data_IF_545350357903
#
_entry.id   IF_545350357903
#
_cell.length_a   1.000
_cell.length_b   1.000
_cell.length_c   1.000
_cell.angle_alpha   90.00
_cell.angle_beta   90.00
_cell.angle_gamma   90.00
#
_symmetry.space_group_name_H-M   'P 1'
#
loop_
_entity.id
_entity.type
_entity.pdbx_description
1 polymer ?
#
# COMPACT_ATOMS: atom_id res chain seq x y z
N UNK A 1 56.48 -6.71 5.02
CA UNK A 1 55.49 -7.80 5.56
C UNK A 1 54.48 -6.39 6.18
N UNK A 2 53.54 -6.95 5.27
CA UNK A 2 52.40 -7.39 5.22
C UNK A 2 51.84 -7.90 4.28
N UNK A 3 51.32 -8.76 4.43
CA UNK A 3 50.59 -9.57 3.03
C UNK A 3 48.98 -9.02 2.50
N UNK A 4 48.74 -8.42 1.17
CA UNK A 4 47.03 -8.17 1.13
C UNK A 4 46.54 -9.19 0.57
N UNK A 5 45.57 -9.90 0.99
CA UNK A 5 44.91 -10.57 0.68
C UNK A 5 43.58 -10.11 -0.18
N UNK A 6 43.73 -10.11 -1.30
CA UNK A 6 42.37 -10.67 -2.32
C UNK A 6 41.41 -11.44 -1.43
N UNK A 7 40.12 -11.08 -0.95
CA UNK A 7 39.21 -12.17 -0.99
C UNK A 7 38.52 -11.29 -2.48
N UNK A 8 38.56 -12.83 -3.00
CA UNK A 8 37.59 -12.64 -4.62
C UNK A 8 36.15 -12.97 -4.19
N UNK A 9 35.69 -12.34 -4.19
CA UNK A 9 33.81 -12.75 -3.74
C UNK A 9 33.36 -13.48 -5.31
N UNK A 10 32.80 -14.97 -5.51
CA UNK A 10 32.63 -15.56 -6.58
C UNK A 10 31.64 -15.82 -6.94
N UNK A 11 31.04 -14.84 -8.19
CA UNK A 11 29.37 -14.99 -8.37
C UNK A 11 29.04 -16.15 -8.76
N UNK A 12 28.42 -16.83 -8.37
CA UNK A 12 28.12 -18.17 -8.81
C UNK A 12 26.95 -18.17 -9.80
N UNK A 13 27.39 -18.33 -11.23
CA UNK A 13 26.61 -18.38 -12.16
C UNK A 13 26.16 -19.82 -12.05
N UNK A 14 24.50 -20.23 -11.51
CA UNK A 14 23.57 -21.06 -11.89
C UNK A 14 23.73 -21.20 -13.43
N UNK A 15 24.21 -22.18 -14.43
CA UNK A 15 23.07 -22.28 -15.91
C UNK A 15 22.40 -23.27 -15.28
N UNK A 16 21.45 -23.17 -15.44
CA UNK A 16 20.72 -24.78 -16.02
C UNK A 16 20.80 -25.24 -17.36
N UNK A 17 21.26 -26.56 -17.39
CA UNK A 17 21.50 -27.17 -18.85
C UNK A 17 20.20 -27.81 -18.73
N UNK A 18 19.34 -27.46 -19.65
CA UNK A 18 17.93 -27.80 -20.45
C UNK A 18 18.41 -29.30 -21.16
N UNK A 19 18.06 -29.96 -20.75
CA UNK A 19 18.24 -31.67 -21.32
C UNK A 19 17.87 -31.70 -22.86
N UNK A 20 18.55 -31.55 -24.08
CA UNK A 20 18.09 -31.81 -25.12
C UNK A 20 17.89 -33.14 -25.62
N UNK A 21 16.13 -33.64 -25.59
CA UNK A 21 15.44 -34.50 -25.95
C UNK A 21 15.72 -35.15 -27.28
N UNK A 22 16.01 -36.09 -27.79
CA UNK A 22 15.99 -36.39 -29.22
C UNK A 22 14.85 -37.16 -29.97
N UNK A 23 14.48 -36.43 -30.69
CA UNK A 23 12.67 -37.10 -30.99
C UNK A 23 13.25 -38.19 -32.34
N UNK A 24 12.25 -38.65 -31.68
CA UNK A 24 12.31 -40.01 -32.62
C UNK A 24 10.73 -39.91 -33.30
N UNK A 25 10.64 -41.14 -34.46
CA UNK A 25 9.22 -40.87 -35.09
C UNK A 25 8.04 -40.94 -34.86
N UNK A 26 6.81 -40.53 -35.11
CA UNK A 26 5.42 -40.03 -34.39
C UNK A 26 4.86 -41.63 -34.80
N UNK A 27 3.97 -41.99 -33.37
CA UNK A 27 2.99 -42.27 -33.24
C UNK A 27 1.58 -41.50 -33.19
N UNK A 28 0.28 -41.73 -33.89
CA UNK A 28 -0.68 -41.30 -33.99
C UNK A 28 -1.32 -41.23 -32.58
N UNK A 29 -2.14 -39.74 -31.93
CA UNK A 29 -3.63 -39.88 -31.76
C UNK A 29 -3.91 -40.27 -30.73
N UNK A 30 -3.94 -39.31 -29.44
CA UNK A 30 -5.05 -39.03 -28.56
C UNK A 30 -4.56 -37.69 -28.34
N UNK A 31 -5.55 -36.51 -28.55
CA UNK A 31 -5.50 -35.07 -27.49
C UNK A 31 -5.76 -35.44 -26.01
N UNK A 32 -4.63 -35.54 -25.40
CA UNK A 32 -4.73 -35.14 -24.27
C UNK A 32 -5.18 -33.17 -23.64
N UNK A 33 -6.11 -33.54 -23.62
CA UNK A 33 -6.33 -32.07 -23.40
C UNK A 33 -6.08 -32.02 -21.91
N UNK A 34 -5.61 -30.67 -21.70
CA UNK A 34 -5.37 -30.47 -20.06
C UNK A 34 -6.12 -30.19 -18.97
N UNK A 35 -6.12 -31.17 -17.78
CA UNK A 35 -7.19 -31.25 -16.66
C UNK A 35 -7.10 -29.29 -16.46
N UNK A 36 -8.63 -29.24 -16.97
CA UNK A 36 -9.74 -28.70 -17.03
C UNK A 36 -10.11 -29.23 -15.51
N UNK A 37 -9.89 -29.01 -13.95
CA UNK A 37 -10.37 -28.57 -12.92
C UNK A 37 -9.93 -28.12 -11.54
N UNK A 38 -8.73 -27.09 -11.68
CA UNK A 38 -8.86 -25.96 -10.90
C UNK A 38 -10.68 -25.55 -11.28
N UNK A 39 -11.30 -25.05 -10.55
CA UNK A 39 -12.27 -24.19 -10.86
C UNK A 39 -11.45 -23.31 -9.54
N UNK A 40 -10.71 -22.24 -10.45
CA UNK A 40 -10.69 -20.90 -9.70
C UNK A 40 -11.63 -20.37 -9.46
N UNK A 41 -12.50 -20.65 -7.64
CA UNK A 41 -13.67 -19.69 -7.90
C UNK A 41 -12.68 -18.22 -7.84
N UNK A 42 -12.72 -18.01 -8.99
CA UNK A 42 -12.78 -15.96 -8.94
C UNK A 42 -13.53 -15.39 -8.49
N UNK A 43 -13.47 -15.75 -6.98
CA UNK A 43 -14.17 -14.82 -5.80
C UNK A 43 -13.83 -13.47 -5.99
N UNK A 44 -14.19 -12.95 -6.47
CA UNK A 44 -13.83 -11.00 -7.20
C UNK A 44 -13.67 -10.54 -5.72
N UNK A 45 -13.04 -10.20 -5.48
CA UNK A 45 -12.22 -9.31 -4.49
C UNK A 45 -12.48 -8.01 -4.76
N UNK A 46 -13.92 -7.50 -4.21
CA UNK A 46 -14.47 -6.02 -4.16
C UNK A 46 -13.71 -5.33 -3.02
N UNK A 47 -13.01 -4.21 -2.77
CA UNK A 47 -12.39 -3.35 -1.74
C UNK A 47 -14.14 -3.03 -1.25
N UNK A 48 -14.02 -2.53 0.09
CA UNK A 48 -15.14 -1.60 0.93
C UNK A 48 -15.18 -0.49 0.87
N UNK A 49 -13.87 -0.06 0.12
CA UNK A 49 -13.33 1.48 -0.15
C UNK A 49 -12.40 1.82 -1.33
N UNK A 50 -12.56 2.39 -2.42
CA UNK A 50 -11.66 2.85 -3.07
C UNK A 50 -10.59 3.94 -2.62
N UNK A 51 -9.48 3.59 -2.44
CA UNK A 51 -8.64 4.86 -2.20
C UNK A 51 -8.57 5.72 -3.25
N UNK A 52 -8.14 6.58 -3.40
CA UNK A 52 -8.09 8.13 -4.24
C UNK A 52 -7.42 9.27 -3.52
N UNK A 53 -6.78 10.21 -4.61
CA UNK A 53 -6.05 11.45 -4.71
C UNK A 53 -7.02 12.44 -4.56
N UNK A 54 -7.10 13.84 -4.11
CA UNK A 54 -8.12 14.70 -3.86
C UNK A 54 -7.49 15.63 -5.17
N UNK A 55 -7.84 16.06 -6.11
CA UNK A 55 -7.83 17.25 -6.74
C UNK A 55 -7.61 18.38 -6.22
N UNK A 56 -7.18 19.66 -6.19
CA UNK A 56 -6.92 20.72 -5.44
C UNK A 56 -8.39 21.45 -5.30
N UNK A 57 -9.30 21.24 -6.12
CA UNK A 57 -10.93 21.60 -5.39
C UNK A 57 -11.51 21.05 -4.57
N UNK A 58 -11.36 19.45 -4.63
CA UNK A 58 -11.81 18.80 -3.06
C UNK A 58 -11.06 18.64 -1.65
N UNK A 59 -10.19 19.04 -1.81
CA UNK A 59 -9.64 19.24 -0.39
C UNK A 59 -8.53 20.39 -0.67
N UNK A 60 -8.18 21.15 0.35
CA UNK A 60 -7.23 21.99 0.48
C UNK A 60 -5.91 21.18 0.83
N UNK A 61 -4.61 21.01 -0.03
CA UNK A 61 -3.59 20.04 0.54
C UNK A 61 -2.76 20.51 1.62
N UNK A 62 -2.38 19.23 2.09
CA UNK A 62 -1.29 19.06 3.17
C UNK A 62 -0.38 19.61 2.67
N UNK A 63 0.47 19.35 3.65
CA UNK A 63 2.38 19.48 3.86
C UNK A 63 2.73 17.74 3.88
N UNK A 64 3.53 17.11 2.95
CA UNK A 64 4.39 15.99 2.87
C UNK A 64 4.72 15.75 4.27
N UNK A 65 5.52 16.56 4.50
CA UNK A 65 6.01 16.97 6.43
C UNK A 65 5.08 16.24 7.39
N UNK A 66 3.80 17.33 7.40
CA UNK A 66 3.05 17.22 7.94
C UNK A 66 2.26 15.55 8.27
N UNK A 67 2.01 15.55 7.00
CA UNK A 67 1.73 13.52 6.74
C UNK A 67 2.50 12.47 7.35
N UNK A 68 4.02 13.37 7.23
CA UNK A 68 5.40 11.98 8.10
C UNK A 68 5.18 12.05 9.16
N UNK A 69 5.40 13.25 9.59
CA UNK A 69 4.78 13.29 11.12
C UNK A 69 3.86 12.87 11.77
N UNK A 70 2.35 12.79 11.22
CA UNK A 70 1.48 11.74 11.37
C UNK A 70 1.80 10.53 11.61
N UNK A 71 2.17 10.15 10.28
CA UNK A 71 2.45 8.68 10.16
C UNK A 71 3.52 7.93 11.35
N UNK A 72 4.73 9.11 11.48
CA UNK A 72 4.95 7.93 12.56
C UNK A 72 4.27 8.44 14.41
N UNK A 73 3.70 9.30 14.48
CA UNK A 73 3.04 9.28 15.62
C UNK A 73 1.97 8.09 15.46
N UNK A 74 1.27 7.64 14.83
CA UNK A 74 0.48 7.01 14.53
C UNK A 74 0.69 5.57 14.38
N UNK A 75 2.06 4.86 14.21
CA UNK A 75 2.72 4.13 14.16
C UNK A 75 3.34 3.79 15.63
N UNK A 76 3.72 4.90 16.13
CA UNK A 76 4.06 4.79 17.91
C UNK A 76 3.14 4.42 18.73
N UNK A 77 1.71 4.48 18.26
CA UNK A 77 0.67 4.73 19.05
C UNK A 77 0.15 3.01 18.94
N UNK A 78 0.65 2.52 18.06
CA UNK A 78 0.79 0.84 17.67
C UNK A 78 -0.71 0.37 17.49
N UNK A 79 -1.55 -0.53 18.61
CA UNK A 79 -2.51 -1.19 18.67
C UNK A 79 -3.26 -0.57 19.28
N UNK A 80 -3.23 1.10 19.52
CA UNK A 80 -4.34 1.41 20.12
C UNK A 80 -5.39 2.19 19.21
N UNK A 81 -6.56 2.02 19.95
CA UNK A 81 -7.65 2.27 19.21
C UNK A 81 -7.93 3.64 18.62
N UNK A 82 -7.98 3.57 17.40
CA UNK A 82 -7.78 4.73 16.74
C UNK A 82 -9.18 4.69 16.08
N UNK A 83 -10.47 5.91 16.85
CA UNK A 83 -11.95 5.51 16.15
C UNK A 83 -12.42 6.81 15.85
N UNK A 84 -13.07 6.78 14.58
CA UNK A 84 -14.09 7.83 14.21
C UNK A 84 -15.14 8.12 14.67
N UNK A 85 -15.64 9.09 14.74
CA UNK A 85 -17.35 9.49 14.73
C UNK A 85 -17.52 10.15 13.48
N UNK A 86 -18.94 10.55 13.29
CA UNK A 86 -19.97 10.54 12.18
C UNK A 86 -19.52 12.30 12.44
N UNK A 87 -19.10 12.63 11.36
CA UNK A 87 -18.59 13.98 11.46
C UNK A 87 -17.16 14.28 11.31
N UNK A 88 -16.35 13.38 11.61
CA UNK A 88 -15.37 12.68 11.35
C UNK A 88 -14.04 12.93 12.64
N UNK A 89 -13.00 12.26 13.05
CA UNK A 89 -12.02 12.63 14.15
C UNK A 89 -10.88 12.80 13.77
N UNK A 90 -10.33 13.81 14.15
CA UNK A 90 -9.00 14.43 13.71
C UNK A 90 -8.09 13.74 14.80
N UNK A 91 -7.23 12.65 13.92
CA UNK A 91 -6.50 11.91 14.70
C UNK A 91 -5.20 12.13 14.73
N UNK A 92 -4.44 13.00 14.13
CA UNK A 92 -3.30 14.07 14.20
C UNK A 92 -3.54 15.23 13.58
N UNK A 93 -2.77 16.35 13.90
CA UNK A 93 -2.29 16.91 13.25
C UNK A 93 -1.24 17.90 12.98
N UNK A 94 0.04 18.03 12.46
CA UNK A 94 1.19 18.09 12.00
C UNK A 94 1.44 19.32 10.81
N UNK A 95 2.37 20.32 10.97
CA UNK A 95 3.08 20.96 9.84
C UNK A 95 2.15 21.50 8.78
N UNK A 96 0.83 21.96 8.97
CA UNK A 96 -0.16 22.40 8.19
C UNK A 96 -0.89 21.57 7.44
N UNK A 97 -0.89 19.80 7.89
CA UNK A 97 -1.84 18.64 7.74
C UNK A 97 -2.52 18.16 8.76
N UNK A 98 -3.70 17.35 8.30
CA UNK A 98 -4.49 17.32 9.13
C UNK A 98 -4.76 15.68 8.89
N UNK A 99 -4.54 14.59 9.65
CA UNK A 99 -5.20 13.17 9.03
C UNK A 99 -6.52 13.09 10.03
N UNK A 100 -7.79 12.72 9.34
CA UNK A 100 -8.76 12.79 9.91
C UNK A 100 -9.49 11.75 9.44
N UNK A 101 -10.02 10.65 10.50
CA UNK A 101 -11.01 9.90 9.95
C UNK A 101 -12.24 9.87 10.08
N UNK A 102 -12.79 9.30 9.35
CA UNK A 102 -14.58 8.99 9.40
C UNK A 102 -14.95 7.33 8.99
N UNK A 103 -16.10 7.18 9.74
CA UNK A 103 -16.51 5.52 8.75
C UNK A 103 -17.22 5.77 7.60
N UNK A 104 -17.23 5.33 7.27
CA UNK A 104 -17.57 4.72 6.10
C UNK A 104 -18.89 3.74 6.22
N UNK A 105 -20.02 4.43 5.54
CA UNK A 105 -21.47 3.81 5.81
C UNK A 105 -21.85 3.33 7.39
N UNK A 106 -21.33 4.01 8.22
CA UNK A 106 -21.77 3.97 9.95
C UNK A 106 -21.48 5.23 10.66
N UNK A 107 -21.87 5.42 11.61
CA UNK A 107 -22.03 6.33 12.95
C UNK A 107 -20.61 6.55 13.52
N UNK A 108 -20.11 5.29 13.83
CA UNK A 108 -18.11 5.28 14.00
C UNK A 108 -17.90 4.48 13.41
N UNK A 109 -16.43 4.32 13.71
CA UNK A 109 -15.35 3.17 12.99
C UNK A 109 -14.19 3.20 14.02
N UNK A 110 -13.39 2.12 13.82
CA UNK A 110 -12.34 1.84 14.34
C UNK A 110 -11.43 0.89 14.07
N UNK A 111 -10.04 1.36 14.14
CA UNK A 111 -9.21 0.00 13.90
C UNK A 111 -7.85 0.66 14.40
N UNK A 112 -6.55 0.23 14.63
CA UNK A 112 -5.54 -0.10 15.24
C UNK A 112 -4.77 1.59 14.51
N UNK A 113 -4.16 2.70 15.59
CA UNK A 113 -3.42 3.68 15.19
C UNK A 113 -2.30 3.00 13.94
N UNK A 114 -1.88 1.58 13.58
CA UNK A 114 -1.04 1.72 13.27
C UNK A 114 -1.90 1.37 11.49
N UNK A 115 -2.59 1.05 11.62
CA UNK A 115 -3.33 0.62 10.37
C UNK A 115 -4.03 1.77 9.88
N UNK A 116 -4.16 2.83 10.22
CA UNK A 116 -4.88 4.22 10.11
C UNK A 116 -3.50 4.67 9.45
N UNK A 117 -2.04 4.57 10.34
CA UNK A 117 -0.93 5.45 9.38
C UNK A 117 -0.60 4.27 8.35
N UNK A 118 -0.85 3.39 8.25
CA UNK A 118 -0.91 2.31 6.78
C UNK A 118 -1.59 3.75 5.45
N UNK A 119 -2.72 4.10 5.98
CA UNK A 119 -3.60 4.74 5.31
C UNK A 119 -2.82 6.31 4.60
N UNK A 120 -2.43 6.65 5.69
CA UNK A 120 -1.58 7.82 5.74
C UNK A 120 -0.18 7.47 4.50
N UNK A 121 0.59 6.12 5.11
CA UNK A 121 1.35 5.97 4.05
C UNK A 121 1.01 5.74 2.64
N UNK A 122 0.05 5.29 2.72
CA UNK A 122 -0.86 4.96 1.21
C UNK A 122 -1.21 6.40 0.51
N UNK A 123 -1.18 7.06 0.91
CA UNK A 123 -1.47 8.77 0.49
C UNK A 123 -0.26 9.22 0.05
N UNK A 124 0.72 9.75 0.88
CA UNK A 124 1.74 9.96 0.54
C UNK A 124 2.88 9.04 -0.23
N UNK A 125 2.49 8.06 -0.74
CA UNK A 125 2.87 7.71 -1.94
C UNK A 125 2.15 7.25 -3.13
N UNK A 126 1.06 7.90 -3.09
CA UNK A 126 0.46 7.87 -4.26
C UNK A 126 -0.07 9.24 -4.85
N UNK A 127 -0.74 10.12 -3.67
CA UNK A 127 -1.22 11.44 -4.09
C UNK A 127 0.04 12.70 -4.05
N UNK A 128 1.42 12.63 -3.52
CA UNK A 128 2.10 14.02 -3.77
C UNK A 128 1.98 14.66 -4.71
N UNK A 129 1.70 15.93 -4.79
CA UNK A 129 1.55 17.22 -6.16
C UNK A 129 2.93 18.00 -5.92
N UNK A 130 3.91 17.12 -6.49
CA UNK A 130 5.20 18.56 -6.34
C UNK A 130 5.25 19.31 -7.56
N UNK A 131 5.67 20.91 -6.86
CA UNK A 131 5.73 22.09 -7.55
C UNK A 131 7.19 22.76 -7.08
N UNK A 132 8.47 22.56 -7.73
CA UNK A 132 9.30 23.25 -7.24
C UNK A 132 10.45 21.82 -6.11
N UNK A 133 10.13 22.96 -5.29
CA UNK A 133 11.49 22.35 -3.97
C UNK A 133 10.09 21.49 -2.95
N UNK A 134 8.68 22.52 -3.22
CA UNK A 134 7.52 22.39 -2.40
C UNK A 134 6.67 20.63 -2.65
N UNK A 135 6.88 19.85 -1.69
CA UNK A 135 5.34 18.61 -1.87
C UNK A 135 4.01 18.65 -1.13
N UNK A 136 3.04 19.07 -1.99
CA UNK A 136 1.72 18.76 -1.32
C UNK A 136 1.03 17.70 -1.91
N UNK A 137 -0.06 17.16 -0.60
CA UNK A 137 -0.72 15.82 -0.49
C UNK A 137 -2.08 15.94 -0.16
N UNK A 138 -2.78 15.73 -0.81
CA UNK A 138 -4.30 15.16 -0.18
C UNK A 138 -5.23 13.99 -1.02
N UNK A 139 -5.36 13.24 -0.12
CA UNK A 139 -6.16 11.70 -0.50
C UNK A 139 -6.94 11.20 0.59
N UNK A 140 -7.57 10.36 0.31
CA UNK A 140 -8.16 9.57 1.27
C UNK A 140 -8.08 7.70 0.83
N UNK A 141 -7.38 6.80 2.12
CA UNK A 141 -7.85 5.77 2.14
C UNK A 141 -8.31 5.32 3.46
N UNK A 142 -8.78 3.56 2.72
CA UNK A 142 -8.80 2.67 3.92
C UNK A 142 -7.85 2.75 5.37
N UNK A 143 -8.03 2.52 6.27
CA UNK A 143 -7.35 2.46 7.32
C UNK A 143 -6.52 0.73 7.29
N UNK A 144 -5.40 0.22 6.72
CA UNK A 144 -4.98 -0.92 6.66
C UNK A 144 -5.68 -2.27 5.82
N UNK A 145 -6.46 -1.33 4.83
CA UNK A 145 -7.49 -2.49 4.28
C UNK A 145 -8.73 -2.47 4.84
N UNK A 146 -9.13 -1.96 6.29
CA UNK A 146 -10.40 -2.15 6.89
C UNK A 146 -11.17 -0.16 6.00
N UNK A 147 -11.98 -1.45 5.05
CA UNK A 147 -12.41 0.04 3.95
C UNK A 147 -13.90 0.19 5.07
N UNK A 148 -14.16 -0.04 6.49
CA UNK A 148 -15.35 0.76 6.95
C UNK A 148 -14.52 2.23 7.94
N UNK A 149 -13.46 2.03 8.18
CA UNK A 149 -12.48 3.45 8.67
C UNK A 149 -11.74 4.21 7.30
N UNK A 150 -12.12 5.11 6.96
CA UNK A 150 -11.06 5.85 5.76
C UNK A 150 -10.85 7.18 6.15
N UNK A 151 -9.39 7.58 6.04
CA UNK A 151 -8.78 7.71 6.12
C UNK A 151 -8.10 9.65 5.63
N UNK A 152 -8.74 10.72 6.05
CA UNK A 152 -8.53 11.94 5.07
C UNK A 152 -7.23 12.29 5.18
N UNK A 153 -6.09 12.55 4.32
CA UNK A 153 -5.09 13.71 4.85
C UNK A 153 -5.47 14.89 4.03
N UNK A 154 -5.15 15.90 4.53
CA UNK A 154 -5.42 17.23 3.90
C UNK A 154 -5.09 18.17 4.69
N UNK A 155 -4.88 19.42 3.92
CA UNK A 155 -4.59 21.06 4.62
C UNK A 155 -5.37 21.19 6.01
N UNK A 156 -5.28 22.16 6.81
CA UNK A 156 -5.98 22.83 7.91
C UNK A 156 -6.87 23.58 6.92
#
# INVERSE_FOLDING_TARGET
MVKFTLLALAASLLFAVGQAATAGPGVLDHDMDPPTDVQQNDGDVHALFDNHCYPRREATPGKVGGAVDCTNYLKRLGTKECRARKGGTIMCRSGGTIVKGFPNNANTASSYCRDVATAVVWVLDHCPACGGSDCDVAGIAAAGGNGYLVIKVSGI
#
